data_IF_333834344226
#
_entry.id   IF_333834344226
#
_cell.length_a   1.000
_cell.length_b   1.000
_cell.length_c   1.000
_cell.angle_alpha   90.00
_cell.angle_beta   90.00
_cell.angle_gamma   90.00
#
_symmetry.space_group_name_H-M   'P 1'
#
loop_
_entity.id
_entity.type
_entity.pdbx_description
1 polymer ?
#
# COMPACT_ATOMS: atom_id res chain seq x y z
N UNK A 1 24.53 -32.97 -47.79
CA UNK A 1 22.96 -32.02 -46.85
C UNK A 1 23.87 -31.77 -46.08
N UNK A 2 23.55 -30.21 -45.84
CA UNK A 2 23.86 -29.43 -44.11
C UNK A 2 22.66 -28.70 -44.27
N UNK A 3 21.76 -28.95 -43.42
CA UNK A 3 20.91 -28.25 -42.90
C UNK A 3 21.41 -27.04 -42.23
N UNK A 4 21.00 -25.60 -42.33
CA UNK A 4 21.53 -24.45 -41.77
C UNK A 4 20.35 -24.69 -40.49
N UNK A 5 20.08 -24.96 -39.15
CA UNK A 5 19.04 -24.03 -38.36
C UNK A 5 19.44 -22.59 -37.76
N UNK A 6 18.64 -21.96 -38.55
CA UNK A 6 18.52 -20.31 -37.89
C UNK A 6 17.90 -20.44 -36.25
N UNK A 7 18.68 -20.50 -35.33
CA UNK A 7 18.70 -19.72 -33.86
C UNK A 7 17.81 -18.19 -33.51
N UNK A 8 16.33 -18.12 -33.90
CA UNK A 8 15.91 -16.90 -33.69
C UNK A 8 16.18 -16.60 -32.66
N UNK A 9 16.47 -15.56 -31.71
CA UNK A 9 16.94 -15.55 -30.71
C UNK A 9 15.22 -14.52 -30.01
N UNK A 10 14.96 -14.73 -29.32
CA UNK A 10 13.47 -13.76 -28.86
C UNK A 10 14.17 -13.15 -27.74
N UNK A 11 14.67 -11.47 -27.92
CA UNK A 11 14.86 -10.56 -27.22
C UNK A 11 13.91 -10.21 -25.94
N UNK A 12 13.88 -10.07 -24.84
CA UNK A 12 12.51 -9.71 -24.19
C UNK A 12 12.66 -8.81 -24.44
N UNK A 13 11.09 -7.98 -24.71
CA UNK A 13 10.69 -6.15 -25.22
C UNK A 13 11.03 -6.35 -23.29
N UNK A 14 11.19 -4.77 -23.32
CA UNK A 14 10.88 -4.02 -22.25
C UNK A 14 9.58 -3.58 -21.80
N UNK A 15 9.47 -4.25 -20.30
CA UNK A 15 7.82 -4.31 -20.30
C UNK A 15 7.82 -2.50 -19.90
N UNK A 16 6.41 -2.42 -21.12
CA UNK A 16 6.18 -0.74 -20.76
C UNK A 16 5.69 -0.36 -20.08
N UNK A 17 6.91 0.39 -18.52
CA UNK A 17 6.30 1.34 -17.67
C UNK A 17 5.11 2.12 -18.34
N UNK A 18 4.03 2.25 -17.36
CA UNK A 18 3.24 3.01 -17.84
C UNK A 18 3.31 4.47 -17.39
N UNK A 19 3.32 5.52 -18.21
CA UNK A 19 4.28 6.39 -18.21
C UNK A 19 2.99 7.13 -17.22
N UNK A 20 3.03 7.14 -16.14
CA UNK A 20 2.19 7.74 -14.79
C UNK A 20 2.94 9.16 -14.68
N UNK A 21 2.10 10.07 -14.62
CA UNK A 21 2.26 11.55 -14.09
C UNK A 21 2.27 11.52 -12.52
N UNK A 22 3.01 11.03 -11.87
CA UNK A 22 2.53 10.43 -10.02
C UNK A 22 3.80 11.61 -9.48
N UNK A 23 3.13 12.12 -8.66
CA UNK A 23 3.87 12.78 -7.17
C UNK A 23 3.14 12.66 -5.69
N UNK A 24 4.23 12.27 -5.13
CA UNK A 24 3.39 11.91 -3.39
C UNK A 24 2.90 13.44 -2.91
N UNK A 25 3.77 14.47 -3.26
CA UNK A 25 3.60 15.85 -2.35
C UNK A 25 2.39 15.84 -2.03
N UNK A 26 1.07 15.94 -2.57
CA UNK A 26 -0.12 16.12 -1.96
C UNK A 26 -0.44 15.38 -1.31
N UNK A 27 -0.23 14.36 -0.90
CA UNK A 27 -0.06 13.47 0.32
C UNK A 27 0.32 14.00 1.54
N UNK A 28 2.01 14.65 1.14
CA UNK A 28 2.80 14.64 2.22
C UNK A 28 2.42 16.21 3.24
N UNK A 29 1.80 16.59 1.89
CA UNK A 29 1.30 18.55 1.98
C UNK A 29 -0.31 18.28 3.34
N UNK A 30 -1.10 17.29 2.98
CA UNK A 30 -1.89 16.97 3.85
C UNK A 30 -1.70 16.51 5.11
N UNK A 31 -0.73 15.41 4.94
CA UNK A 31 -0.24 15.11 6.60
C UNK A 31 0.53 15.87 7.75
N UNK A 32 1.37 17.22 6.74
CA UNK A 32 2.00 18.27 7.56
C UNK A 32 0.49 18.96 7.68
N UNK A 33 -0.21 18.74 7.56
CA UNK A 33 -1.46 19.71 7.48
C UNK A 33 -2.42 19.21 9.05
N UNK A 34 -1.82 17.81 9.30
CA UNK A 34 -2.72 16.79 10.35
C UNK A 34 -4.00 16.00 10.07
N UNK A 35 -3.80 15.93 8.42
CA UNK A 35 -5.23 15.06 7.75
C UNK A 35 -5.15 13.39 8.54
N UNK A 36 -4.47 13.28 8.58
CA UNK A 36 -4.05 11.74 9.07
C UNK A 36 -4.60 10.71 7.90
N UNK A 37 -5.04 10.20 8.41
CA UNK A 37 -5.34 8.94 7.33
C UNK A 37 -6.29 9.57 6.11
N UNK A 38 -7.29 10.77 6.49
CA UNK A 38 -7.73 11.35 5.37
C UNK A 38 -7.34 11.71 3.83
N UNK A 39 -5.72 11.97 3.99
CA UNK A 39 -4.71 12.16 2.84
C UNK A 39 -5.10 10.94 2.00
N UNK A 40 -5.20 9.59 2.33
CA UNK A 40 -5.64 8.70 1.26
C UNK A 40 -5.97 9.49 -0.17
N UNK A 41 -5.38 9.68 -1.24
CA UNK A 41 -6.36 9.16 -2.53
C UNK A 41 -6.10 10.76 -2.93
N UNK A 42 -5.26 11.02 -2.60
CA UNK A 42 -4.83 12.92 -3.23
C UNK A 42 -3.95 12.67 -4.18
N UNK A 43 -2.83 11.62 -4.19
CA UNK A 43 -2.08 11.97 -4.84
C UNK A 43 -2.33 10.67 -5.83
N UNK A 44 -3.27 10.13 -5.70
CA UNK A 44 -3.90 9.08 -7.00
C UNK A 44 -4.65 10.14 -7.48
N UNK A 45 -5.81 11.05 -7.20
CA UNK A 45 -6.43 11.77 -7.80
C UNK A 45 -5.84 12.74 -8.72
N UNK A 46 -4.43 13.20 -8.60
CA UNK A 46 -4.10 13.96 -9.26
C UNK A 46 -2.95 13.38 -10.04
N UNK A 47 -2.53 12.34 -10.28
CA UNK A 47 -1.78 11.14 -10.83
C UNK A 47 -2.99 10.83 -12.19
N UNK A 48 -4.30 10.43 -11.67
CA UNK A 48 -5.46 10.24 -12.43
C UNK A 48 -5.63 11.54 -13.37
N UNK A 49 -5.87 12.67 -13.45
CA UNK A 49 -6.26 13.87 -14.10
C UNK A 49 -4.79 14.31 -14.97
N UNK A 50 -3.70 13.96 -14.30
CA UNK A 50 -2.87 14.73 -15.13
C UNK A 50 -1.89 13.39 -16.19
N UNK A 51 -2.49 12.24 -15.72
CA UNK A 51 -1.76 11.32 -17.11
C UNK A 51 -2.81 10.74 -17.97
N UNK A 52 -2.11 11.02 -19.54
CA UNK A 52 -3.46 10.42 -20.74
C UNK A 52 -3.84 9.26 -20.42
N UNK A 53 -4.96 9.33 -20.72
CA UNK A 53 -5.54 7.63 -20.28
C UNK A 53 -5.70 7.21 -18.73
N UNK A 54 -4.99 7.89 -17.40
CA UNK A 54 -5.47 8.33 -16.10
C UNK A 54 -6.83 7.53 -15.46
N UNK A 55 -8.12 8.24 -16.84
CA UNK A 55 -9.59 7.24 -16.17
C UNK A 55 -9.91 6.02 -16.73
N UNK A 56 -9.06 5.43 -17.55
CA UNK A 56 -8.91 3.97 -17.58
C UNK A 56 -8.82 3.12 -16.82
N UNK A 57 -8.99 2.19 -16.56
CA UNK A 57 -9.40 0.82 -15.60
C UNK A 57 -7.53 0.89 -15.58
N UNK A 58 -7.11 1.30 -16.06
CA UNK A 58 -5.49 0.63 -16.35
C UNK A 58 -4.94 1.67 -15.27
N UNK A 59 -5.00 2.70 -16.18
CA UNK A 59 -5.26 4.30 -15.47
C UNK A 59 -4.96 4.29 -13.89
N UNK A 60 -6.31 4.19 -13.44
CA UNK A 60 -7.14 4.56 -12.32
C UNK A 60 -6.01 3.52 -10.73
N UNK A 61 -5.80 1.94 -11.62
CA UNK A 61 -4.78 1.10 -10.78
C UNK A 61 -3.78 1.44 -10.58
N UNK A 62 -3.10 1.81 -11.76
CA UNK A 62 -2.00 2.19 -11.49
C UNK A 62 -1.63 3.42 -10.74
N UNK A 63 -2.53 4.59 -10.94
CA UNK A 63 -1.86 5.76 -10.22
C UNK A 63 -2.44 5.43 -8.19
N UNK A 64 -3.24 4.98 -8.43
CA UNK A 64 -4.12 4.22 -6.58
C UNK A 64 -2.73 3.13 -6.49
N UNK A 65 -2.42 2.66 -7.20
CA UNK A 65 -0.91 1.33 -6.97
C UNK A 65 0.18 2.04 -5.87
N UNK A 66 0.34 3.16 -7.15
CA UNK A 66 1.53 3.78 -6.44
C UNK A 66 1.10 4.41 -5.40
N UNK A 67 0.34 5.34 -5.33
CA UNK A 67 0.44 5.87 -4.10
C UNK A 67 0.13 5.11 -2.63
N UNK A 68 -0.50 3.56 -2.76
CA UNK A 68 -0.36 2.75 -1.72
C UNK A 68 0.45 2.01 -1.56
N UNK A 69 1.74 2.03 -2.22
CA UNK A 69 2.88 1.61 -2.27
C UNK A 69 3.94 2.36 -0.97
N UNK A 70 3.51 3.76 -1.44
CA UNK A 70 4.09 5.10 -0.39
C UNK A 70 3.71 4.39 1.24
N UNK A 71 2.70 4.79 1.19
CA UNK A 71 1.43 4.05 2.69
C UNK A 71 1.97 2.83 3.28
N UNK A 72 2.13 1.98 2.17
CA UNK A 72 2.51 0.81 2.97
C UNK A 72 4.49 0.92 3.20
N UNK A 73 4.98 1.67 2.35
CA UNK A 73 6.73 2.09 2.94
C UNK A 73 6.51 2.91 4.17
N UNK A 74 5.51 3.46 4.54
CA UNK A 74 5.07 4.52 5.61
C UNK A 74 5.13 3.69 6.60
N UNK A 75 4.30 2.36 6.51
CA UNK A 75 3.63 1.19 7.37
C UNK A 75 4.50 0.88 7.85
N UNK A 76 5.50 0.06 7.16
CA UNK A 76 6.53 -0.73 7.32
C UNK A 76 7.73 0.38 8.74
N UNK A 77 7.49 1.69 8.27
CA UNK A 77 8.36 2.04 9.13
C UNK A 77 8.06 2.44 10.02
N UNK A 78 7.04 3.07 10.48
CA UNK A 78 6.04 3.05 11.57
C UNK A 78 6.27 1.69 12.58
N UNK A 79 6.06 0.87 11.65
CA UNK A 79 5.64 -0.42 12.53
C UNK A 79 7.23 -1.20 13.15
N UNK A 80 8.22 -0.64 12.65
CA UNK A 80 9.66 -1.35 13.11
C UNK A 80 9.96 -0.95 14.14
N UNK A 81 9.52 0.94 13.99
CA UNK A 81 9.76 1.77 14.86
C UNK A 81 9.04 1.50 16.34
N UNK A 82 7.68 1.03 16.08
CA UNK A 82 7.29 0.80 17.26
C UNK A 82 7.38 -0.30 17.67
N UNK A 83 7.77 -1.43 17.21
CA UNK A 83 7.69 -2.53 17.57
C UNK A 83 9.40 -2.79 18.37
N UNK A 84 10.37 -2.09 17.90
CA UNK A 84 11.67 -2.05 18.93
C UNK A 84 11.40 -1.34 19.77
N UNK A 85 10.52 -0.16 20.06
CA UNK A 85 10.26 0.53 21.36
C UNK A 85 9.63 -0.40 22.08
N UNK A 86 8.82 -0.97 21.56
CA UNK A 86 7.67 -2.09 22.68
C UNK A 86 9.04 -3.17 23.11
N UNK A 87 9.80 -3.97 22.23
CA UNK A 87 10.63 -4.63 22.83
C UNK A 87 11.85 -4.13 24.00
N UNK A 88 12.16 -3.48 23.54
CA UNK A 88 12.86 -2.61 24.62
C UNK A 88 12.29 -2.27 25.90
N UNK A 89 11.05 -1.76 25.59
CA UNK A 89 10.03 -2.16 27.01
C UNK A 89 10.09 -3.28 28.21
N UNK A 90 9.50 -4.57 26.84
CA UNK A 90 9.17 -5.29 27.23
C UNK A 90 9.92 -6.46 28.02
N UNK A 91 11.57 -5.89 27.74
CA UNK A 91 12.64 -6.31 28.22
C UNK A 91 13.02 -5.77 29.14
N UNK A 92 12.27 -4.41 29.79
CA UNK A 92 13.38 -4.15 31.19
C UNK A 92 12.03 -4.00 32.27
N UNK A 93 10.68 -4.53 31.86
CA UNK A 93 9.56 -4.90 32.65
C UNK A 93 9.63 -6.60 32.87
N UNK A 94 9.70 -6.87 34.29
CA UNK A 94 9.65 -8.68 34.80
C UNK A 94 7.91 -8.27 34.82
N UNK A 95 6.90 -8.99 34.14
CA UNK A 95 5.75 -8.89 34.60
C UNK A 95 5.34 -9.85 33.47
N UNK A 96 4.01 -10.55 34.55
CA UNK A 96 3.17 -11.65 33.87
C UNK A 96 2.22 -11.58 32.86
N UNK A 97 2.08 -10.10 32.63
CA UNK A 97 1.26 -9.52 31.12
C UNK A 97 1.54 -10.46 30.30
N UNK A 98 1.24 -10.17 28.90
CA UNK A 98 1.73 -10.25 27.60
C UNK A 98 2.73 -8.79 27.31
N UNK A 99 3.49 -9.88 26.39
CA UNK A 99 4.77 -8.98 25.72
C UNK A 99 3.54 -8.11 24.67
N UNK A 100 4.39 -6.53 24.88
CA UNK A 100 3.41 -5.77 23.93
C UNK A 100 4.13 -5.73 22.72
N UNK A 101 5.51 -6.29 21.92
CA UNK A 101 5.58 -6.55 20.98
C UNK A 101 5.80 -7.58 19.91
N UNK A 102 4.88 -8.88 20.79
CA UNK A 102 4.40 -10.00 20.42
C UNK A 102 2.93 -9.24 19.85
N UNK A 103 2.42 -8.94 20.96
CA UNK A 103 1.26 -8.85 20.62
C UNK A 103 0.47 -7.62 19.15
N UNK A 104 1.49 -6.51 19.29
CA UNK A 104 1.54 -5.70 18.36
C UNK A 104 1.81 -6.84 16.88
N UNK A 105 3.04 -7.44 16.65
CA UNK A 105 3.27 -8.25 15.60
C UNK A 105 2.06 -8.87 15.19
N UNK A 106 1.35 -9.67 16.38
CA UNK A 106 0.06 -10.36 15.78
C UNK A 106 -0.63 -10.10 15.32
N UNK A 107 -1.42 -8.52 16.20
CA UNK A 107 -2.28 -7.86 15.72
C UNK A 107 -1.81 -6.95 14.11
N UNK A 108 -0.79 -7.06 13.63
CA UNK A 108 -0.76 -6.60 12.13
C UNK A 108 -0.63 -7.85 11.69
N UNK A 109 -0.44 -9.21 11.66
CA UNK A 109 -0.69 -9.98 11.36
C UNK A 109 -2.01 -10.61 10.71
N UNK A 110 -3.06 -10.40 11.87
CA UNK A 110 -4.40 -10.74 11.74
C UNK A 110 -5.18 -9.46 10.38
N UNK A 111 -4.56 -8.14 10.74
CA UNK A 111 -5.06 -6.88 10.06
C UNK A 111 -4.63 -7.01 8.57
N UNK A 112 -3.79 -7.73 7.96
CA UNK A 112 -3.19 -8.38 6.79
C UNK A 112 -4.22 -9.26 5.97
N UNK A 113 -4.80 -9.89 6.53
CA UNK A 113 -5.96 -11.27 6.64
C UNK A 113 -7.02 -10.23 6.28
N UNK A 114 -7.02 -9.43 7.33
CA UNK A 114 -8.62 -8.75 7.50
C UNK A 114 -8.70 -7.67 6.34
N UNK A 115 -7.39 -7.17 5.64
CA UNK A 115 -7.34 -6.30 4.86
C UNK A 115 -7.38 -6.46 3.42
N UNK A 116 -6.80 -7.82 3.11
CA UNK A 116 -6.79 -8.56 1.60
C UNK A 116 -8.33 -9.08 1.59
N UNK A 117 -8.77 -10.07 2.71
CA UNK A 117 -10.12 -9.94 2.77
C UNK A 117 -11.64 -9.28 2.56
N UNK A 118 -11.28 -8.16 2.90
CA UNK A 118 -11.94 -6.75 3.06
C UNK A 118 -12.21 -6.75 1.09
N UNK A 119 -10.92 -6.27 1.00
CA UNK A 119 -10.50 -5.31 -0.73
C UNK A 119 -11.34 -6.73 -1.26
N UNK A 120 -11.15 -7.87 -1.30
CA UNK A 120 -11.37 -9.30 -2.23
C UNK A 120 -12.71 -9.03 -2.12
N UNK A 121 -13.36 -9.02 -0.99
CA UNK A 121 -14.87 -8.49 -0.92
C UNK A 121 -15.02 -7.06 -1.71
N UNK A 122 -14.43 -6.40 -2.14
CA UNK A 122 -15.01 -4.85 -2.66
C UNK A 122 -14.82 -5.08 -4.05
N UNK A 123 -13.83 -5.98 -4.33
CA UNK A 123 -13.38 -6.34 -5.61
C UNK A 123 -14.83 -7.49 -6.68
N UNK A 124 -15.50 -7.97 -5.33
CA UNK A 124 -16.46 -9.29 -5.74
C UNK A 124 -17.95 -8.21 -6.34
N UNK A 125 -17.88 -7.29 -5.36
CA UNK A 125 -19.27 -6.16 -5.62
C UNK A 125 -19.22 -5.88 -7.20
N UNK A 126 -18.23 -6.12 -8.03
CA UNK A 126 -18.24 -5.33 -9.51
C UNK A 126 -18.72 -6.58 -10.41
N UNK A 127 -18.73 -7.92 -10.03
CA UNK A 127 -19.45 -8.84 -11.02
C UNK A 127 -18.29 -9.35 -12.02
N UNK A 128 -17.24 -9.58 -11.77
CA UNK A 128 -16.32 -9.71 -12.62
C UNK A 128 -16.28 -8.28 -14.09
N UNK A 129 -16.43 -7.36 -13.45
CA UNK A 129 -16.23 -6.01 -14.16
C UNK A 129 -15.28 -5.37 -14.35
N UNK A 130 -14.50 -4.64 -15.44
CA UNK A 130 -13.44 -4.21 -15.31
C UNK A 130 -13.40 -3.50 -13.92
N UNK A 131 -14.18 -2.37 -13.29
CA UNK A 131 -13.96 -1.93 -11.88
C UNK A 131 -13.80 -2.34 -11.08
N UNK A 132 -13.77 -3.98 -11.07
CA UNK A 132 -13.07 -4.76 -9.74
C UNK A 132 -11.65 -4.34 -9.26
N UNK A 133 -11.07 -3.93 -10.30
CA UNK A 133 -9.68 -3.67 -10.18
C UNK A 133 -8.87 -2.59 -9.83
N UNK A 134 -9.87 -1.08 -9.88
CA UNK A 134 -9.70 0.08 -9.47
C UNK A 134 -10.51 -0.25 -7.96
N UNK A 135 -11.29 -0.68 -7.73
CA UNK A 135 -11.99 -0.89 -6.65
C UNK A 135 -11.40 -1.56 -5.43
N UNK A 136 -10.48 -2.64 -5.71
CA UNK A 136 -9.87 -3.67 -5.20
C UNK A 136 -8.53 -2.94 -4.42
N UNK A 137 -7.69 -1.86 -5.24
CA UNK A 137 -7.10 -1.04 -4.89
C UNK A 137 -7.01 0.25 -4.34
N UNK A 138 -7.67 0.78 -4.34
CA UNK A 138 -8.46 1.69 -3.45
C UNK A 138 -9.13 1.36 -2.16
N UNK A 139 -9.71 -0.13 -1.90
CA UNK A 139 -9.87 -0.57 -0.46
C UNK A 139 -8.40 -0.84 0.06
N UNK A 140 -7.16 -1.65 -0.52
CA UNK A 140 -5.88 -1.59 -0.39
C UNK A 140 -5.50 -0.39 -0.40
N UNK A 141 -5.34 0.84 -0.59
CA UNK A 141 -4.82 2.22 -0.19
C UNK A 141 -5.24 2.93 1.25
N UNK A 142 -6.71 3.05 1.46
CA UNK A 142 -7.51 3.01 2.72
C UNK A 142 -6.98 2.73 3.89
N UNK A 143 -7.04 1.39 3.36
CA UNK A 143 -6.86 0.54 4.80
C UNK A 143 -5.35 0.82 5.35
N UNK A 144 -4.27 0.65 4.12
CA UNK A 144 -2.80 0.75 4.54
C UNK A 144 -2.61 2.40 5.39
N UNK A 145 -3.46 2.69 5.03
CA UNK A 145 -3.13 4.32 5.44
C UNK A 145 -4.44 4.99 6.86
N UNK A 146 -5.45 4.11 7.19
CA UNK A 146 -5.57 3.58 7.97
C UNK A 146 -4.71 3.10 9.33
N UNK A 147 -4.18 2.23 8.40
CA UNK A 147 -3.46 1.05 10.07
C UNK A 147 -2.24 2.30 9.84
N UNK A 148 -1.53 2.69 8.83
CA UNK A 148 -0.26 3.72 9.20
C UNK A 148 -0.56 4.19 10.61
N UNK A 149 -1.56 5.40 9.92
CA UNK A 149 -2.37 6.23 11.37
C UNK A 149 -2.67 5.69 12.82
N UNK A 150 -2.98 4.52 12.68
CA UNK A 150 -3.14 3.58 13.83
C UNK A 150 -1.97 3.44 14.51
N UNK A 151 -1.41 3.27 13.97
CA UNK A 151 -0.03 2.62 14.76
C UNK A 151 1.82 3.49 14.75
N UNK A 152 0.88 5.14 14.01
CA UNK A 152 1.55 6.16 14.48
C UNK A 152 1.32 7.39 15.69
N UNK A 153 -0.36 7.17 15.39
CA UNK A 153 -0.82 7.73 16.95
C UNK A 153 -0.97 6.77 18.11
N UNK A 154 -0.48 5.43 17.88
CA UNK A 154 -0.31 4.32 18.88
C UNK A 154 0.87 4.89 19.57
N UNK A 155 1.28 5.19 20.85
CA UNK A 155 1.99 5.28 21.83
C UNK A 155 3.32 5.38 21.20
N UNK A 156 3.34 6.29 20.12
CA UNK A 156 4.59 7.39 19.11
C UNK A 156 4.39 8.54 19.74
N UNK A 157 2.98 9.01 19.76
CA UNK A 157 2.55 10.00 20.06
C UNK A 157 2.39 10.67 21.53
N UNK A 158 3.23 9.89 22.51
CA UNK A 158 3.24 10.32 23.64
C UNK A 158 4.65 11.22 23.63
#
# INVERSE_FOLDING_TARGET
MRRLIAALMLLPAPGMAQDLVFDIAPVEACIRAGGGETCAGKAAERCIEATPGGYTTIGMRGCTDRERAHWDGWLNTVYQQLYAKLAAQDAQIQSHAPKQAQALREMQRAWIGYRDTKCGYEASQWGGGTGAGPAAVSCHLHETARQMHYLQSSRLGE
#
